data_IF_494767510239
#
_entry.id   IF_494767510239
#
_cell.length_a   1.000
_cell.length_b   1.000
_cell.length_c   1.000
_cell.angle_alpha   90.00
_cell.angle_beta   90.00
_cell.angle_gamma   90.00
#
_symmetry.space_group_name_H-M   'P 1'
#
loop_
_entity.id
_entity.type
_entity.pdbx_description
1 polymer ?
#
# COMPACT_ATOMS: atom_id res chain seq x y z
N UNK A 1 -12.07 -8.91 -15.47
CA UNK A 1 -12.64 -7.26 -15.61
C UNK A 1 -11.60 -6.77 -16.82
N UNK A 2 -12.10 -6.14 -17.50
CA UNK A 2 -11.36 -5.45 -18.81
C UNK A 2 -12.14 -4.95 -20.15
N UNK A 3 -13.20 -6.22 -20.31
CA UNK A 3 -13.56 -6.72 -21.59
C UNK A 3 -14.66 -5.59 -22.41
N UNK A 4 -14.73 -4.62 -21.88
CA UNK A 4 -15.61 -3.47 -22.37
C UNK A 4 -14.45 -1.87 -22.54
N UNK A 5 -13.26 -1.88 -21.72
CA UNK A 5 -12.55 -1.18 -21.81
C UNK A 5 -12.11 0.10 -22.77
N UNK A 6 -11.63 -0.87 -23.51
CA UNK A 6 -11.30 -0.38 -25.44
C UNK A 6 -12.37 0.16 -26.28
N UNK A 7 -14.08 -0.67 -26.27
CA UNK A 7 -15.16 -0.02 -26.41
C UNK A 7 -15.77 1.48 -25.60
N UNK A 8 -15.66 1.74 -24.39
CA UNK A 8 -16.07 2.91 -23.57
C UNK A 8 -15.10 3.81 -23.53
N UNK A 9 -13.87 3.54 -23.82
CA UNK A 9 -12.84 5.07 -24.38
C UNK A 9 -12.20 5.38 -25.82
N UNK A 10 -13.18 4.63 -26.57
CA UNK A 10 -12.93 4.86 -27.83
C UNK A 10 -13.16 6.32 -28.37
N UNK A 11 -14.21 6.30 -28.17
CA UNK A 11 -15.38 7.49 -28.23
C UNK A 11 -15.04 9.11 -27.79
N UNK A 12 -14.11 9.09 -26.61
CA UNK A 12 -13.52 10.05 -25.94
C UNK A 12 -12.26 10.35 -26.17
N UNK A 13 -12.21 11.80 -25.90
CA UNK A 13 -10.41 12.41 -26.86
C UNK A 13 -9.53 11.80 -25.88
N UNK A 14 -9.95 11.89 -24.82
CA UNK A 14 -9.03 12.42 -23.42
C UNK A 14 -9.90 11.00 -21.94
N UNK A 15 -8.83 10.70 -21.34
CA UNK A 15 -9.61 10.09 -19.94
C UNK A 15 -8.86 11.10 -18.85
N UNK A 16 -9.97 10.60 -17.48
CA UNK A 16 -9.73 11.03 -16.45
C UNK A 16 -9.90 10.20 -15.40
N UNK A 17 -8.98 10.17 -14.79
CA UNK A 17 -8.86 8.87 -13.59
C UNK A 17 -9.33 9.35 -12.10
N UNK A 18 -10.56 8.78 -11.70
CA UNK A 18 -10.75 9.01 -10.06
C UNK A 18 -10.92 7.49 -9.56
N UNK A 19 -10.50 6.81 -9.83
CA UNK A 19 -10.15 5.32 -9.61
C UNK A 19 -9.11 5.00 -7.79
N UNK A 20 -9.60 4.35 -7.61
CA UNK A 20 -9.08 4.29 -6.33
C UNK A 20 -8.13 2.82 -5.95
N UNK A 21 -8.06 1.74 -7.16
CA UNK A 21 -7.56 0.57 -7.18
C UNK A 21 -6.84 0.26 -8.41
N UNK A 22 -5.83 -0.59 -7.81
CA UNK A 22 -4.38 -0.68 -9.21
C UNK A 22 -5.22 -1.64 -10.29
N UNK A 23 -5.91 -2.60 -10.21
CA UNK A 23 -6.35 -3.26 -11.38
C UNK A 23 -7.00 -2.14 -12.90
N UNK A 24 -7.88 -1.40 -12.15
CA UNK A 24 -8.69 -0.28 -12.57
C UNK A 24 -7.32 0.50 -13.49
N UNK A 25 -6.35 0.87 -12.93
CA UNK A 25 -5.74 1.87 -13.26
C UNK A 25 -4.73 0.82 -14.09
N UNK A 26 -4.39 -0.12 -13.92
CA UNK A 26 -4.01 -0.54 -15.16
C UNK A 26 -4.58 -1.00 -16.46
N UNK A 27 -5.66 -1.21 -16.25
CA UNK A 27 -6.98 -1.72 -17.69
C UNK A 27 -6.82 -0.34 -17.89
N UNK A 28 -6.98 0.74 -17.65
CA UNK A 28 -7.12 2.11 -18.31
C UNK A 28 -6.09 2.24 -19.09
N UNK A 29 -4.76 2.84 -18.05
CA UNK A 29 -3.15 2.59 -18.58
C UNK A 29 -3.11 2.06 -20.10
N UNK A 30 -3.63 0.82 -20.26
CA UNK A 30 -3.41 -0.47 -21.33
C UNK A 30 -4.43 0.06 -23.08
N UNK A 31 -5.54 0.55 -22.00
CA UNK A 31 -6.70 0.53 -23.00
C UNK A 31 -6.14 2.45 -23.49
N UNK A 32 -5.71 2.94 -22.88
CA UNK A 32 -5.13 4.67 -23.32
C UNK A 32 -3.92 4.12 -24.03
N UNK A 33 -2.80 3.21 -23.78
CA UNK A 33 -1.72 2.77 -24.84
C UNK A 33 -2.23 2.85 -25.94
N UNK A 34 -3.41 1.59 -25.98
CA UNK A 34 -3.73 0.52 -27.56
C UNK A 34 -4.39 2.07 -28.14
N UNK A 35 -5.07 2.74 -27.79
CA UNK A 35 -6.37 3.52 -28.21
C UNK A 35 -5.35 5.03 -28.67
N UNK A 36 -3.93 4.95 -28.27
CA UNK A 36 -3.41 6.72 -28.24
C UNK A 36 -4.02 7.81 -27.61
N UNK A 37 -4.84 7.20 -26.15
CA UNK A 37 -5.46 8.20 -25.33
C UNK A 37 -5.07 9.05 -24.59
N UNK A 38 -4.56 10.46 -24.25
CA UNK A 38 -3.82 11.23 -22.95
C UNK A 38 -4.90 10.70 -21.55
N UNK A 39 -4.34 10.22 -20.66
CA UNK A 39 -5.10 10.33 -19.51
C UNK A 39 -4.42 11.26 -18.34
N UNK A 40 -5.40 11.81 -17.74
CA UNK A 40 -5.12 12.37 -16.37
C UNK A 40 -5.23 11.71 -15.25
N UNK A 41 -4.01 11.12 -14.82
CA UNK A 41 -4.22 10.24 -13.68
C UNK A 41 -4.42 11.36 -12.28
N UNK A 42 -4.82 10.24 -11.38
CA UNK A 42 -4.85 10.97 -9.73
C UNK A 42 -5.06 10.23 -9.05
N UNK A 43 -4.38 10.61 -7.77
CA UNK A 43 -4.49 9.25 -6.85
C UNK A 43 -4.11 10.17 -5.15
N UNK A 44 -4.80 9.56 -4.41
CA UNK A 44 -4.37 9.98 -3.22
C UNK A 44 -4.09 8.93 -2.06
N UNK A 45 -3.68 9.51 -0.83
CA UNK A 45 -3.25 8.51 0.18
C UNK A 45 -2.94 9.35 1.59
N UNK A 46 -3.48 8.89 2.29
CA UNK A 46 -3.92 9.65 3.85
C UNK A 46 -3.97 11.29 3.40
N UNK A 47 -2.91 12.01 3.42
CA UNK A 47 -2.45 13.34 3.22
C UNK A 47 -1.86 13.87 2.11
N UNK A 48 -1.46 12.54 0.64
CA UNK A 48 -0.83 12.96 0.06
C UNK A 48 -1.60 12.85 -1.25
N UNK A 49 -1.54 13.68 -2.33
CA UNK A 49 -2.15 13.79 -3.06
C UNK A 49 -0.98 13.42 -4.40
N UNK A 50 -1.23 13.13 -5.34
CA UNK A 50 -0.37 12.93 -7.15
C UNK A 50 -1.62 13.20 -7.90
N UNK A 51 -1.05 13.56 -8.92
CA UNK A 51 -1.29 14.32 -10.24
C UNK A 51 -0.21 13.91 -11.70
N UNK A 52 -0.17 13.52 -12.31
CA UNK A 52 0.53 13.58 -13.66
C UNK A 52 -0.60 13.04 -14.83
N UNK A 53 0.42 13.48 -16.18
CA UNK A 53 -0.37 13.68 -17.50
C UNK A 53 0.01 12.06 -18.22
N UNK A 54 -0.56 11.39 -18.82
CA UNK A 54 0.39 9.67 -19.49
C UNK A 54 -0.34 9.73 -21.07
N UNK A 55 0.81 9.24 -21.61
CA UNK A 55 0.02 9.11 -22.73
C UNK A 55 0.03 10.21 -24.00
N UNK A 56 0.69 11.07 -23.34
CA UNK A 56 0.54 12.53 -23.97
C UNK A 56 1.34 13.24 -24.79
N UNK A 57 1.54 12.98 -26.25
CA UNK A 57 2.13 12.79 -26.83
C UNK A 57 3.51 12.51 -27.13
N UNK A 58 2.92 11.28 -27.47
CA UNK A 58 4.32 9.79 -27.12
C UNK A 58 5.05 10.00 -25.98
N UNK A 59 4.70 10.71 -24.94
CA UNK A 59 5.19 10.59 -23.56
C UNK A 59 5.05 9.37 -22.98
N UNK A 60 5.65 9.17 -21.34
CA UNK A 60 5.85 7.87 -20.72
C UNK A 60 4.60 7.39 -20.17
N UNK A 61 3.67 6.37 -19.74
CA UNK A 61 2.46 6.00 -19.39
C UNK A 61 2.97 5.41 -17.94
N UNK A 62 1.55 5.18 -17.52
CA UNK A 62 1.90 4.20 -15.70
C UNK A 62 2.38 3.49 -16.13
N UNK A 63 2.60 2.18 -16.65
CA UNK A 63 3.80 1.63 -16.85
C UNK A 63 5.21 1.45 -16.46
N UNK A 64 5.00 2.40 -17.38
CA UNK A 64 6.63 3.58 -17.73
C UNK A 64 7.25 3.80 -16.08
N UNK A 65 6.32 4.35 -15.52
CA UNK A 65 6.62 4.69 -13.98
C UNK A 65 6.35 3.95 -12.75
N UNK A 66 5.35 2.67 -13.04
CA UNK A 66 4.66 1.69 -12.18
C UNK A 66 5.09 0.63 -12.88
N UNK A 67 6.01 -0.15 -13.44
CA UNK A 67 5.79 -1.37 -14.03
C UNK A 67 5.32 -2.20 -13.27
N UNK A 68 5.04 -2.31 -12.05
CA UNK A 68 4.34 -3.41 -11.14
C UNK A 68 3.78 -2.84 -10.14
N UNK A 69 2.55 -3.02 -9.32
CA UNK A 69 1.64 -2.42 -8.44
C UNK A 69 2.75 -2.51 -7.36
N UNK A 70 2.68 -1.39 -6.57
CA UNK A 70 3.52 -1.16 -4.93
C UNK A 70 2.73 -2.52 -4.00
N UNK A 71 3.59 -3.07 -2.96
CA UNK A 71 2.97 -4.25 -2.34
C UNK A 71 1.45 -3.89 -1.35
N UNK A 72 0.70 -4.84 -1.29
CA UNK A 72 -0.57 -4.62 -0.66
C UNK A 72 0.00 -3.74 0.73
N UNK A 73 0.62 -4.05 1.66
CA UNK A 73 1.34 -3.76 2.65
C UNK A 73 1.54 -2.35 3.03
N UNK A 74 2.13 -1.87 1.57
CA UNK A 74 3.03 -0.53 1.19
C UNK A 74 1.47 0.27 0.95
N UNK A 75 0.80 -0.07 0.34
CA UNK A 75 -0.17 0.58 -0.19
C UNK A 75 -1.78 0.32 -0.20
N UNK A 76 -2.49 0.62 1.15
CA UNK A 76 -3.42 0.05 1.95
C UNK A 76 -4.87 1.00 0.94
N UNK A 77 -5.70 0.56 0.74
CA UNK A 77 -6.67 1.19 0.25
C UNK A 77 -7.18 2.87 0.77
N UNK A 78 -7.93 3.40 -0.15
CA UNK A 78 -8.25 4.60 1.08
C UNK A 78 -9.65 4.60 1.93
N UNK A 79 -9.85 3.26 1.87
CA UNK A 79 -10.77 2.88 2.87
C UNK A 79 -10.57 2.04 4.20
N UNK A 80 -9.22 1.37 4.16
CA UNK A 80 -8.29 1.42 5.40
C UNK A 80 -7.28 2.06 6.15
N UNK A 81 -6.51 3.59 4.97
CA UNK A 81 -5.81 4.22 5.06
C UNK A 81 -6.33 5.17 5.75
N UNK A 82 -7.53 5.79 5.34
CA UNK A 82 -8.08 6.63 5.73
C UNK A 82 -7.53 8.11 4.91
N UNK A 83 -8.22 8.77 4.26
CA UNK A 83 -8.05 10.15 3.54
C UNK A 83 -8.74 11.27 4.33
N UNK A 84 -7.69 12.28 4.28
CA UNK A 84 -8.25 13.71 4.49
C UNK A 84 -9.36 14.11 3.49
N UNK A 85 -10.92 14.20 3.71
CA UNK A 85 -12.29 14.72 2.78
C UNK A 85 -11.66 15.26 1.97
N UNK A 86 -10.95 16.70 1.68
CA UNK A 86 -10.99 17.44 0.76
C UNK A 86 -9.85 17.41 -0.16
N UNK A 87 -8.85 16.35 0.17
CA UNK A 87 -7.94 16.09 -0.82
C UNK A 87 -8.56 15.55 -2.36
N UNK A 88 -9.16 14.81 -2.61
CA UNK A 88 -10.06 14.38 -3.44
C UNK A 88 -10.49 15.59 -4.44
N UNK A 89 -11.41 16.52 -3.42
CA UNK A 89 -10.93 18.06 -4.78
C UNK A 89 -10.58 18.91 -4.55
N UNK A 90 -9.15 18.63 -4.02
CA UNK A 90 -7.62 19.18 -4.66
C UNK A 90 -7.41 18.51 -5.74
N UNK A 91 -7.36 17.18 -5.67
CA UNK A 91 -6.78 16.50 -6.45
C UNK A 91 -7.15 16.87 -8.26
N UNK A 92 -8.68 16.64 -7.88
CA UNK A 92 -9.50 16.58 -8.65
C UNK A 92 -9.76 17.98 -9.84
N UNK A 93 -9.24 19.03 -8.88
CA UNK A 93 -9.91 20.34 -9.75
C UNK A 93 -7.76 20.49 -10.06
N UNK A 94 -7.17 20.01 -9.86
CA UNK A 94 -5.91 19.87 -10.54
C UNK A 94 -5.82 19.27 -11.78
N UNK A 95 -6.78 17.48 -11.64
CA UNK A 95 -6.72 16.73 -13.07
C UNK A 95 -7.65 17.78 -13.71
N UNK A 96 -8.65 18.20 -13.35
CA UNK A 96 -9.68 19.56 -14.44
C UNK A 96 -8.49 20.34 -15.42
N UNK A 97 -7.59 20.72 -14.23
CA UNK A 97 -7.03 22.12 -15.03
C UNK A 97 -5.91 21.23 -16.01
N UNK A 98 -5.84 20.40 -15.90
CA UNK A 98 -4.69 19.74 -16.84
C UNK A 98 -5.32 19.49 -18.35
N UNK A 99 -6.49 18.88 -17.55
CA UNK A 99 -7.52 18.28 -18.79
C UNK A 99 -7.69 19.53 -19.63
N UNK A 100 -8.46 21.03 -19.22
CA UNK A 100 -8.30 21.97 -19.80
C UNK A 100 -7.05 22.63 -20.53
N UNK A 101 -5.72 22.49 -20.33
CA UNK A 101 -4.69 22.60 -20.49
C UNK A 101 -4.45 22.05 -21.86
N UNK A 102 -4.64 20.58 -21.66
CA UNK A 102 -4.32 19.26 -22.91
C UNK A 102 -5.52 19.71 -23.77
N UNK A 103 -6.60 20.19 -23.61
CA UNK A 103 -7.79 20.51 -24.59
C UNK A 103 -7.32 21.43 -25.24
N UNK A 104 -6.89 22.69 -24.89
CA UNK A 104 -6.95 23.82 -25.33
C UNK A 104 -5.25 24.12 -25.91
N UNK A 105 -4.58 23.60 -25.46
CA UNK A 105 -2.97 23.62 -26.39
C UNK A 105 -2.24 24.39 -25.45
N UNK A 106 -2.33 24.81 -24.13
CA UNK A 106 -1.93 25.91 -23.55
C UNK A 106 -1.02 25.43 -22.13
N UNK A 107 -0.04 26.43 -22.37
CA UNK A 107 0.88 25.75 -21.04
C UNK A 107 1.52 24.90 -21.29
N UNK A 108 1.93 24.55 -20.35
CA UNK A 108 3.04 23.21 -20.22
C UNK A 108 2.25 21.87 -19.26
N UNK A 109 1.81 20.60 -19.68
CA UNK A 109 1.49 19.45 -19.14
C UNK A 109 2.10 19.07 -18.22
N UNK A 110 1.80 18.41 -17.22
CA UNK A 110 2.20 17.17 -16.12
C UNK A 110 2.63 15.90 -16.74
N UNK A 111 2.72 15.79 -18.40
CA UNK A 111 3.76 14.77 -19.49
C UNK A 111 4.94 14.67 -18.53
N UNK A 112 5.46 13.32 -18.11
CA UNK A 112 7.03 13.22 -17.92
C UNK A 112 6.89 13.84 -15.95
N UNK A 113 5.96 14.01 -15.53
CA UNK A 113 6.01 15.18 -14.34
C UNK A 113 5.09 14.56 -13.37
N UNK A 114 5.49 14.08 -12.46
CA UNK A 114 4.66 13.44 -11.00
C UNK A 114 4.27 14.56 -10.32
N UNK A 115 3.87 15.48 -9.99
CA UNK A 115 3.30 16.21 -8.93
C UNK A 115 2.85 15.57 -7.71
N UNK A 116 3.36 15.60 -6.73
CA UNK A 116 2.93 15.60 -5.14
C UNK A 116 2.60 16.11 -4.41
N UNK A 117 1.32 16.55 -3.62
CA UNK A 117 1.27 17.74 -2.81
C UNK A 117 0.68 16.70 -1.51
N UNK A 118 1.85 17.14 -0.41
CA UNK A 118 1.57 17.03 0.69
C UNK A 118 0.77 18.14 1.48
N UNK A 119 -0.50 17.75 1.83
CA UNK A 119 -1.92 18.66 2.23
C UNK A 119 -1.41 18.68 4.22
N UNK A 120 -0.25 18.28 4.93
CA UNK A 120 0.11 18.54 6.31
C UNK A 120 1.29 19.32 5.91
N UNK A 121 2.07 19.74 5.28
CA UNK A 121 3.14 20.58 5.25
C UNK A 121 2.67 21.61 4.22
N UNK A 122 1.84 21.61 2.60
CA UNK A 122 1.12 22.43 1.77
C UNK A 122 2.39 22.78 1.18
N UNK A 123 3.34 21.23 1.26
CA UNK A 123 4.80 21.57 0.10
C UNK A 123 4.10 20.72 -1.34
N UNK A 124 4.65 21.28 -2.40
CA UNK A 124 4.27 20.38 -3.66
C UNK A 124 5.97 20.11 -3.99
N UNK A 125 5.63 19.49 -4.39
CA UNK A 125 7.06 18.56 -5.73
C UNK A 125 6.84 17.97 -6.99
N UNK A 126 7.46 17.91 -7.52
CA UNK A 126 7.59 17.71 -8.88
C UNK A 126 8.81 16.95 -8.88
N UNK A 127 8.63 15.41 -9.20
CA UNK A 127 9.67 14.28 -9.53
C UNK A 127 9.01 14.04 -11.15
N UNK A 128 10.60 13.73 -11.78
CA UNK A 128 10.67 13.98 -13.44
C UNK A 128 10.68 12.55 -13.48
N UNK A 129 9.93 12.03 -14.66
CA UNK A 129 10.11 10.34 -14.72
C UNK A 129 10.29 10.31 -16.76
N UNK A 130 10.43 9.48 -17.06
CA UNK A 130 10.85 9.43 -18.70
C UNK A 130 10.62 7.51 -18.90
N UNK A 131 10.22 7.23 -20.10
CA UNK A 131 9.77 6.08 -20.51
C UNK A 131 10.69 5.03 -19.95
N UNK A 132 10.13 3.82 -19.52
CA UNK A 132 11.30 2.94 -19.36
C UNK A 132 11.73 2.04 -20.44
N UNK A 133 13.23 1.86 -20.49
CA UNK A 133 14.20 1.71 -21.53
C UNK A 133 13.56 -0.09 -21.47
N UNK A 134 13.65 -0.32 -22.98
CA UNK A 134 13.27 -1.93 -23.20
C UNK A 134 11.90 -2.08 -22.93
N UNK A 135 10.80 -1.49 -22.36
CA UNK A 135 9.46 -1.63 -22.02
C UNK A 135 9.32 -1.96 -23.71
N UNK A 136 8.23 -3.31 -23.73
CA UNK A 136 7.29 -3.68 -24.84
C UNK A 136 6.12 -2.64 -24.75
N UNK A 137 5.29 -2.17 -25.46
CA UNK A 137 4.28 -1.57 -25.76
C UNK A 137 3.12 -2.53 -25.43
N UNK A 138 1.90 -2.71 -24.81
CA UNK A 138 1.05 -3.07 -24.95
C UNK A 138 0.03 -2.98 -26.60
N UNK A 139 -0.44 -3.76 -26.64
CA UNK A 139 -1.00 -3.67 -28.18
C UNK A 139 -2.18 -4.45 -28.14
N UNK A 140 -2.62 -5.32 -26.76
CA UNK A 140 -3.47 -5.66 -27.01
C UNK A 140 -4.09 -6.05 -25.35
N UNK A 141 -5.50 -5.72 -25.08
CA UNK A 141 -5.40 -5.99 -23.58
C UNK A 141 -5.51 -7.27 -23.49
N UNK A 142 -5.15 -7.08 -21.86
CA UNK A 142 -4.68 -8.61 -21.35
C UNK A 142 -5.10 -8.54 -19.84
N UNK A 143 -6.18 -9.42 -19.54
CA UNK A 143 -6.39 -9.74 -18.24
C UNK A 143 -5.33 -10.38 -17.52
N UNK A 144 -4.44 -11.52 -18.25
CA UNK A 144 -3.66 -11.84 -17.40
C UNK A 144 -2.42 -10.74 -17.27
N UNK A 145 -1.77 -10.06 -18.30
CA UNK A 145 -0.71 -8.91 -17.55
C UNK A 145 -1.22 -8.13 -16.82
N UNK A 146 -2.60 -7.31 -16.42
CA UNK A 146 -2.96 -6.74 -15.28
C UNK A 146 -3.29 -7.27 -14.56
N UNK A 147 -3.34 -8.57 -14.17
CA UNK A 147 -3.23 -9.32 -13.23
C UNK A 147 -1.58 -9.28 -12.61
N UNK A 148 -0.94 -9.88 -13.47
CA UNK A 148 0.55 -10.12 -13.66
C UNK A 148 0.87 -8.39 -12.82
N UNK A 149 0.77 -7.63 -13.49
CA UNK A 149 1.06 -6.10 -13.04
C UNK A 149 0.49 -5.84 -11.39
N UNK A 150 -0.29 -6.29 -11.03
CA UNK A 150 -0.98 -6.28 -10.07
C UNK A 150 -0.68 -7.30 -9.26
N UNK A 151 -0.18 -8.32 -10.04
CA UNK A 151 0.43 -9.40 -9.04
C UNK A 151 1.72 -9.56 -8.61
N UNK A 152 2.93 -8.46 -8.94
CA UNK A 152 3.91 -8.81 -7.90
C UNK A 152 3.17 -9.12 -6.77
N UNK A 153 2.32 -10.00 -6.44
CA UNK A 153 2.15 -11.01 -6.06
C UNK A 153 0.59 -12.34 -6.44
N UNK A 154 1.34 -13.16 -7.11
CA UNK A 154 0.50 -14.73 -6.46
C UNK A 154 0.87 -16.05 -7.97
N UNK A 155 0.96 -16.13 -7.25
CA UNK A 155 1.35 -17.56 -7.60
C UNK A 155 2.34 -18.34 -9.07
N UNK A 156 3.66 -18.44 -8.69
CA UNK A 156 4.58 -19.65 -9.63
C UNK A 156 4.21 -20.44 -8.64
N UNK A 157 3.25 -21.78 -9.19
CA UNK A 157 4.19 -23.22 -8.47
C UNK A 157 5.06 -23.76 -7.94
N UNK A 158 5.83 -23.08 -7.04
CA UNK A 158 6.97 -23.40 -5.97
C UNK A 158 6.19 -23.63 -4.72
N UNK A 159 6.76 -24.55 -3.60
CA UNK A 159 5.54 -24.67 -2.59
C UNK A 159 5.64 -23.37 -1.80
N UNK A 160 4.73 -23.85 -1.02
CA UNK A 160 4.30 -22.78 -0.17
C UNK A 160 5.64 -22.28 1.00
N UNK A 161 6.13 -20.52 0.58
CA UNK A 161 6.95 -20.13 1.30
C UNK A 161 6.09 -19.36 2.14
N UNK A 162 5.33 -18.98 3.00
CA UNK A 162 5.20 -17.80 4.08
C UNK A 162 3.69 -17.84 5.30
N UNK A 163 3.47 -18.49 5.63
CA UNK A 163 2.18 -18.55 6.46
C UNK A 163 3.23 -17.61 8.26
N UNK A 164 2.81 -16.70 8.44
CA UNK A 164 3.26 -16.32 9.77
C UNK A 164 2.96 -16.58 10.89
N UNK A 165 2.86 -17.47 11.72
CA UNK A 165 2.42 -17.86 12.97
C UNK A 165 1.09 -17.00 13.04
N UNK A 166 0.22 -17.60 13.54
CA UNK A 166 -0.72 -16.51 13.90
C UNK A 166 -1.32 -17.09 15.72
N UNK A 167 -1.54 -16.31 16.32
CA UNK A 167 -1.84 -16.89 17.74
C UNK A 167 -3.02 -15.56 18.16
N UNK A 168 -3.94 -16.48 19.40
CA UNK A 168 -5.13 -15.25 19.51
C UNK A 168 -4.53 -14.98 21.54
N UNK A 169 -5.08 -13.74 21.67
CA UNK A 169 -5.03 -13.31 22.91
C UNK A 169 -5.03 -15.07 23.86
N UNK A 170 -6.09 -15.27 24.02
CA UNK A 170 -6.55 -16.45 24.56
C UNK A 170 -5.60 -17.60 24.56
N UNK A 171 -4.97 -17.83 23.31
CA UNK A 171 -4.20 -19.15 23.23
C UNK A 171 -2.65 -18.32 23.88
N UNK A 172 -2.84 -17.40 23.48
CA UNK A 172 -1.24 -16.67 24.10
C UNK A 172 -0.94 -17.20 25.70
N UNK A 173 -2.02 -16.70 25.93
CA UNK A 173 -2.26 -16.78 27.79
C UNK A 173 -1.92 -18.01 28.33
N UNK A 174 -3.02 -18.85 27.50
CA UNK A 174 -2.81 -20.24 28.31
C UNK A 174 -1.59 -20.74 28.00
N UNK A 175 -0.61 -20.86 27.07
CA UNK A 175 0.83 -21.35 26.16
C UNK A 175 1.82 -20.37 27.13
N UNK A 176 1.38 -19.31 27.74
CA UNK A 176 2.17 -18.41 28.78
C UNK A 176 2.09 -19.41 30.23
N UNK A 177 1.05 -19.21 30.49
CA UNK A 177 0.63 -20.29 31.75
C UNK A 177 1.03 -21.71 31.97
N UNK A 178 1.31 -22.40 30.06
CA UNK A 178 2.22 -23.80 30.24
C UNK A 178 3.85 -23.56 30.16
N UNK A 179 3.98 -22.49 30.75
CA UNK A 179 5.67 -21.94 30.76
C UNK A 179 6.43 -21.75 29.19
N UNK A 180 5.55 -21.24 28.20
CA UNK A 180 5.99 -20.67 26.99
C UNK A 180 6.56 -19.11 27.26
N UNK A 181 7.63 -18.90 27.09
CA UNK A 181 8.01 -17.18 27.38
C UNK A 181 8.41 -16.58 26.12
N UNK A 182 8.18 -16.63 24.90
CA UNK A 182 8.18 -15.64 23.87
C UNK A 182 8.34 -14.10 24.36
N UNK A 183 9.06 -13.62 23.45
CA UNK A 183 9.41 -12.36 23.63
C UNK A 183 8.20 -11.07 23.25
N UNK A 184 7.80 -10.34 23.81
CA UNK A 184 6.62 -9.87 23.50
C UNK A 184 6.95 -8.18 22.79
N UNK A 185 6.84 -7.83 21.30
CA UNK A 185 7.33 -6.79 20.87
C UNK A 185 6.20 -6.28 20.24
N UNK A 186 6.03 -5.12 20.97
CA UNK A 186 4.90 -3.75 20.84
C UNK A 186 5.46 -3.13 19.71
N UNK A 187 4.84 -2.76 18.55
CA UNK A 187 4.74 -2.45 17.57
C UNK A 187 3.58 -1.15 17.06
N UNK A 188 3.21 -0.50 18.39
CA UNK A 188 2.12 0.62 18.14
C UNK A 188 3.00 1.88 18.62
N UNK A 189 2.78 3.28 17.99
CA UNK A 189 3.13 4.35 18.51
C UNK A 189 3.20 4.76 20.10
N UNK A 190 4.08 5.60 20.17
CA UNK A 190 4.33 5.50 21.67
C UNK A 190 3.04 6.47 22.28
N UNK A 191 2.18 7.35 21.47
CA UNK A 191 1.10 7.69 22.01
C UNK A 191 -0.03 6.91 22.96
N UNK A 192 0.30 5.40 21.72
CA UNK A 192 -0.95 4.45 21.80
C UNK A 192 -0.38 3.62 22.95
N UNK A 193 0.66 3.68 23.03
CA UNK A 193 1.29 3.17 24.22
C UNK A 193 1.44 3.40 26.04
N UNK A 194 1.20 4.83 25.67
CA UNK A 194 0.50 6.04 26.68
C UNK A 194 -0.42 5.60 27.49
N UNK A 195 -1.31 5.01 26.20
CA UNK A 195 -2.43 5.07 26.80
C UNK A 195 -2.45 3.46 28.01
N UNK A 196 -1.96 1.94 27.42
CA UNK A 196 -2.12 1.16 27.87
C UNK A 196 -1.16 0.40 27.19
N UNK A 197 -0.27 -0.57 28.09
CA UNK A 197 0.63 -1.59 27.48
C UNK A 197 0.44 -3.01 28.10
N UNK A 198 0.18 -4.26 27.31
CA UNK A 198 -0.05 -5.43 27.89
C UNK A 198 1.35 -5.36 29.31
N UNK A 199 0.79 -6.80 29.79
CA UNK A 199 1.64 -7.29 31.37
C UNK A 199 2.60 -7.99 30.07
N UNK A 200 4.09 -8.09 30.63
CA UNK A 200 5.07 -8.75 29.70
C UNK A 200 5.64 -8.00 28.89
N UNK A 201 5.22 -6.85 28.02
CA UNK A 201 5.93 -6.54 26.83
C UNK A 201 7.30 -5.93 27.07
N UNK A 202 8.32 -7.31 26.24
CA UNK A 202 9.85 -6.93 26.31
C UNK A 202 10.28 -5.39 25.73
N UNK A 203 10.06 -5.21 24.69
CA UNK A 203 10.30 -4.11 24.02
C UNK A 203 9.28 -3.38 22.96
N UNK A 204 9.36 -1.90 23.16
CA UNK A 204 8.33 -1.17 21.85
C UNK A 204 9.01 -0.31 21.00
N UNK A 205 8.83 -0.69 19.90
CA UNK A 205 9.23 -0.36 18.74
C UNK A 205 7.92 -0.01 17.48
N UNK A 206 7.59 1.80 17.11
CA UNK A 206 7.08 1.51 16.36
C UNK A 206 7.22 0.86 14.68
N UNK A 207 6.17 0.16 14.53
CA UNK A 207 6.29 -0.69 13.06
C UNK A 207 6.95 -0.11 12.07
N UNK A 208 7.35 1.05 11.38
CA UNK A 208 7.94 1.93 10.98
C UNK A 208 9.30 1.65 10.91
N UNK A 209 10.11 1.56 12.42
CA UNK A 209 11.39 1.69 12.94
C UNK A 209 12.02 0.39 13.09
N UNK A 210 10.94 -0.92 12.91
CA UNK A 210 11.34 -2.03 13.28
C UNK A 210 12.73 -2.33 12.39
N UNK A 211 12.78 -2.05 10.84
CA UNK A 211 13.46 -2.33 10.04
C UNK A 211 15.23 -1.82 10.36
N UNK A 212 15.14 -0.72 11.03
CA UNK A 212 16.16 -0.14 11.84
C UNK A 212 16.79 -0.92 13.08
N UNK A 213 15.57 -1.57 13.84
CA UNK A 213 15.81 -1.77 15.03
C UNK A 213 16.41 -3.78 15.07
N UNK A 214 16.19 -3.95 13.75
CA UNK A 214 15.48 -5.68 13.58
C UNK A 214 16.93 -6.62 14.44
N UNK A 215 18.44 -5.90 13.98
CA UNK A 215 19.48 -6.53 14.62
C UNK A 215 19.29 -6.69 16.00
N UNK A 216 18.80 -5.56 16.80
CA UNK A 216 18.70 -5.59 18.90
C UNK A 216 17.15 -6.54 18.76
N UNK A 217 16.81 -7.40 17.87
CA UNK A 217 15.93 -8.09 18.44
C UNK A 217 16.69 -9.32 18.52
N UNK A 218 16.01 -10.42 19.94
CA UNK A 218 16.43 -11.43 20.02
C UNK A 218 15.94 -12.39 18.85
N UNK A 219 16.77 -13.49 18.18
CA UNK A 219 16.85 -14.09 17.11
C UNK A 219 16.77 -15.81 17.57
N UNK A 220 16.98 -15.81 18.96
CA UNK A 220 17.02 -17.60 19.77
C UNK A 220 15.80 -17.93 20.28
N UNK A 221 14.38 -16.89 20.35
CA UNK A 221 13.43 -17.29 21.13
C UNK A 221 12.28 -16.89 20.25
N UNK A 222 10.87 -17.26 20.66
CA UNK A 222 10.01 -17.01 19.49
C UNK A 222 9.48 -15.52 19.72
N UNK A 223 8.98 -14.85 18.94
CA UNK A 223 9.02 -13.30 18.87
C UNK A 223 7.31 -13.37 18.57
N UNK A 224 6.69 -12.90 19.93
CA UNK A 224 4.72 -12.30 19.32
C UNK A 224 5.07 -11.15 19.49
N UNK A 225 4.62 -10.61 17.91
CA UNK A 225 4.51 -8.98 17.75
C UNK A 225 2.81 -8.60 17.48
N UNK A 226 2.63 -7.75 18.34
CA UNK A 226 1.55 -7.27 18.64
C UNK A 226 1.02 -5.65 18.56
N UNK A 227 0.53 -5.30 17.78
CA UNK A 227 -0.31 -4.19 17.89
C UNK A 227 -1.84 -3.56 18.21
N UNK A 228 -2.37 -2.49 17.77
CA UNK A 228 -3.69 -2.23 18.10
C UNK A 228 -5.02 -3.30 17.77
N UNK A 229 -4.72 -3.62 16.14
CA UNK A 229 -5.79 -4.16 16.05
C UNK A 229 -4.97 -5.72 14.94
N UNK A 230 -4.24 -5.77 14.96
CA UNK A 230 -3.34 -6.92 14.33
C UNK A 230 -3.14 -6.81 13.21
N UNK A 231 -3.26 -5.84 12.28
CA UNK A 231 -2.64 -5.64 11.16
C UNK A 231 -1.42 -4.53 11.07
N UNK A 232 -0.72 -4.14 12.00
CA UNK A 232 1.02 -3.68 11.43
C UNK A 232 1.82 -4.76 12.57
N UNK A 233 1.16 -5.65 13.37
CA UNK A 233 2.31 -6.74 13.74
C UNK A 233 2.14 -7.46 12.68
N UNK A 234 1.49 -8.31 11.85
CA UNK A 234 1.19 -8.96 10.39
C UNK A 234 2.18 -8.56 9.38
N UNK A 235 1.78 -7.25 9.46
CA UNK A 235 3.30 -6.62 8.44
C UNK A 235 4.62 -6.84 9.06
N UNK A 236 4.36 -6.31 10.27
CA UNK A 236 6.19 -6.61 10.73
C UNK A 236 6.72 -8.28 10.62
N UNK A 237 5.60 -9.02 11.07
CA UNK A 237 6.11 -10.02 11.02
C UNK A 237 6.27 -10.83 9.57
N UNK A 238 5.66 -10.95 8.41
CA UNK A 238 6.20 -10.89 7.02
C UNK A 238 7.18 -10.66 7.10
N UNK A 239 6.98 -9.39 6.98
CA UNK A 239 8.82 -8.50 6.79
C UNK A 239 9.96 -9.17 7.31
N UNK A 240 9.93 -9.21 8.47
CA UNK A 240 10.98 -10.35 9.77
C UNK A 240 11.28 -11.66 8.61
N UNK A 241 10.04 -12.15 8.56
CA UNK A 241 10.39 -13.40 7.57
C UNK A 241 10.87 -13.33 6.01
N UNK A 242 10.79 -12.29 5.27
CA UNK A 242 11.38 -11.89 4.55
C UNK A 242 13.13 -11.40 4.57
N UNK A 243 13.01 -10.81 5.97
CA UNK A 243 14.62 -10.76 5.63
C UNK A 243 15.33 -11.53 6.50
N UNK A 244 14.86 -12.56 6.54
CA UNK A 244 15.94 -13.79 7.00
C UNK A 244 15.60 -14.62 8.24
N UNK A 245 14.80 -14.16 9.29
CA UNK A 245 14.06 -14.51 10.11
C UNK A 245 13.46 -16.20 9.90
N UNK A 246 13.67 -16.45 11.19
CA UNK A 246 13.13 -17.75 11.37
C UNK A 246 11.71 -17.91 11.57
N UNK A 247 11.41 -18.49 10.28
CA UNK A 247 9.59 -18.02 10.43
C UNK A 247 8.94 -19.30 11.20
N UNK A 248 9.46 -19.93 11.85
CA UNK A 248 8.86 -21.15 12.34
C UNK A 248 8.84 -20.43 14.28
N UNK A 249 8.94 -19.37 14.65
CA UNK A 249 9.30 -18.87 15.54
C UNK A 249 8.79 -16.84 15.74
N UNK A 250 8.20 -16.61 14.57
CA UNK A 250 7.63 -15.17 14.42
C UNK A 250 6.34 -15.56 14.68
N UNK A 251 5.42 -14.82 15.17
CA UNK A 251 4.11 -15.05 15.45
C UNK A 251 3.45 -13.38 15.55
N UNK A 252 2.23 -13.47 14.63
CA UNK A 252 1.73 -12.56 14.70
C UNK A 252 -0.11 -12.44 16.11
N UNK A 253 0.19 -11.33 16.74
CA UNK A 253 -1.22 -11.76 17.55
C UNK A 253 -2.08 -10.45 16.68
N UNK A 254 -3.53 -11.79 16.19
CA UNK A 254 -4.15 -11.66 15.89
C UNK A 254 -5.55 -10.61 16.79
N UNK A 255 -5.72 -9.59 15.96
CA UNK A 255 -6.69 -8.75 16.77
C UNK A 255 -5.97 -8.08 17.74
N UNK A 256 -5.11 -8.02 17.98
CA UNK A 256 -3.96 -7.09 18.63
C UNK A 256 -4.63 -6.38 20.11
N UNK A 257 -4.39 -5.65 20.57
CA UNK A 257 -4.72 -4.91 21.97
C UNK A 257 -6.66 -4.92 22.28
N UNK A 258 -7.24 -4.97 20.62
CA UNK A 258 -8.25 -5.16 20.96
C UNK A 258 -9.06 -5.96 21.43
N UNK A 259 -8.58 -7.33 20.89
CA UNK A 259 -9.04 -8.24 20.69
C UNK A 259 -8.82 -9.25 22.26
N UNK A 260 -7.32 -8.49 22.33
CA UNK A 260 -6.70 -8.90 24.26
C UNK A 260 -8.03 -8.04 25.42
N UNK A 261 -8.80 -7.21 24.71
CA UNK A 261 -9.93 -6.47 25.29
C UNK A 261 -11.18 -7.09 25.75
N UNK A 262 -11.43 -7.58 24.67
CA UNK A 262 -12.60 -8.86 24.63
C UNK A 262 -12.17 -10.01 25.35
N UNK A 263 -11.32 -10.56 25.09
CA UNK A 263 -10.60 -12.06 25.32
C UNK A 263 -10.43 -12.34 26.94
N UNK A 264 -9.69 -11.24 27.70
CA UNK A 264 -8.73 -11.58 28.49
C UNK A 264 -8.80 -10.55 29.23
N UNK A 265 -8.44 -9.45 29.09
CA UNK A 265 -8.67 -8.10 29.85
C UNK A 265 -9.76 -6.79 29.88
N UNK A 266 -10.97 -7.29 29.90
CA UNK A 266 -11.94 -5.96 29.33
C UNK A 266 -11.97 -4.27 30.13
N UNK A 267 -10.75 -4.33 31.04
CA UNK A 267 -10.24 -3.11 31.77
C UNK A 267 -9.35 -2.36 31.00
N UNK A 268 -8.25 -3.41 29.71
CA UNK A 268 -7.57 -2.29 28.48
C UNK A 268 -8.26 -1.59 27.77
N UNK A 269 -8.57 -0.34 27.48
CA UNK A 269 -9.43 0.40 27.34
C UNK A 269 -9.15 -0.26 25.40
N UNK A 270 -10.21 0.17 24.76
CA UNK A 270 -10.07 0.20 22.87
C UNK A 270 -10.67 1.72 22.81
N UNK A 271 -9.45 2.18 22.36
CA UNK A 271 -9.13 3.68 21.51
C UNK A 271 -9.03 3.20 20.21
#
# INVERSE_FOLDING_TARGET
MGNNALELLSDWDMVIDGTDNFPTRYTINDACEILGKPWVFGSIHRFEGQVTVFNYDGGPNYRDLFPNAPPPELAPNCAEAGVLGVLPGIVGSIQSAETIKLLLGVGDSLSGQLMVIDTKSMKTRSLKFDKLPGRKPVTEMSEQLIIEACQSQEIREEPPIGQVLEITPSEFVERRSKGWNPFLLDVRRANEEAIVSLPGTDLRVEHIAVPAKSEDLPKDCDLVVYCRTGGRSDAVARWLGHSGWDRSRVWNMVGGIHLWSDQIDSTVPKY
#
